data_IF_828225470804
#
_entry.id   IF_828225470804
#
_cell.length_a   1.000
_cell.length_b   1.000
_cell.length_c   1.000
_cell.angle_alpha   90.00
_cell.angle_beta   90.00
_cell.angle_gamma   90.00
#
_symmetry.space_group_name_H-M   'P 1'
#
loop_
_entity.id
_entity.type
_entity.pdbx_description
1 polymer ?
#
# COMPACT_ATOMS: atom_id res chain seq x y z
N UNK A 1 -20.47 -63.17 24.56
CA UNK A 1 -19.69 -62.90 23.54
C UNK A 1 -19.18 -61.56 23.66
N UNK A 2 -18.66 -60.61 24.54
CA UNK A 2 -17.77 -59.17 24.28
C UNK A 2 -19.10 -58.03 23.72
N UNK A 3 -19.76 -57.45 24.68
CA UNK A 3 -18.94 -55.91 25.18
C UNK A 3 -19.04 -55.47 24.03
N UNK A 4 -19.37 -54.32 23.48
CA UNK A 4 -18.80 -52.61 23.99
C UNK A 4 -19.44 -51.45 23.11
N UNK A 5 -20.41 -51.04 23.81
CA UNK A 5 -21.14 -49.54 24.05
C UNK A 5 -19.97 -48.78 23.41
N UNK A 6 -20.29 -47.93 22.27
CA UNK A 6 -19.79 -46.49 22.21
C UNK A 6 -20.88 -45.46 21.17
N UNK A 7 -21.42 -44.91 21.11
CA UNK A 7 -21.61 -43.86 21.94
C UNK A 7 -20.39 -42.90 21.25
N UNK A 8 -20.58 -42.52 19.76
CA UNK A 8 -20.26 -41.35 19.07
C UNK A 8 -20.47 -40.49 19.39
N UNK A 9 -20.46 -39.42 20.34
CA UNK A 9 -20.85 -38.35 20.83
C UNK A 9 -19.67 -37.76 21.11
N UNK A 10 -18.86 -36.94 20.64
CA UNK A 10 -18.07 -36.03 20.56
C UNK A 10 -16.80 -36.03 19.47
N UNK A 11 -17.01 -34.99 18.75
CA UNK A 11 -16.02 -34.29 17.87
C UNK A 11 -17.32 -32.81 16.96
N UNK A 12 -17.81 -32.54 17.72
CA UNK A 12 -18.25 -30.98 16.96
C UNK A 12 -17.69 -30.24 18.60
N UNK A 13 -16.38 -30.33 19.01
CA UNK A 13 -15.36 -29.25 19.48
C UNK A 13 -14.71 -28.48 18.09
N UNK A 14 -15.99 -27.46 18.60
CA UNK A 14 -15.08 -25.76 17.92
C UNK A 14 -14.13 -25.67 17.03
N UNK A 15 -14.33 -26.47 16.21
CA UNK A 15 -13.98 -25.65 14.86
C UNK A 15 -14.54 -24.39 14.69
N UNK A 16 -14.23 -23.50 15.31
CA UNK A 16 -14.12 -22.09 14.95
C UNK A 16 -13.70 -21.93 13.89
N UNK A 17 -14.15 -22.00 12.34
CA UNK A 17 -13.50 -22.40 11.02
C UNK A 17 -13.08 -20.58 11.15
N UNK A 18 -11.53 -20.44 11.85
CA UNK A 18 -10.95 -19.31 11.66
C UNK A 18 -11.11 -19.40 9.73
N UNK A 19 -12.01 -18.42 9.34
CA UNK A 19 -12.57 -18.57 8.50
C UNK A 19 -11.79 -16.61 8.38
N UNK A 20 -11.14 -16.48 7.66
CA UNK A 20 -10.64 -15.04 6.73
C UNK A 20 -11.48 -13.85 7.34
N UNK A 21 -10.61 -13.14 8.70
CA UNK A 21 -11.52 -12.05 9.20
C UNK A 21 -11.57 -10.72 8.11
N UNK A 22 -10.33 -10.35 7.50
CA UNK A 22 -10.22 -9.73 6.35
C UNK A 22 -9.64 -9.94 4.77
N UNK A 23 -10.25 -9.18 4.26
CA UNK A 23 -9.92 -9.43 2.84
C UNK A 23 -9.44 -7.93 2.42
N UNK A 24 -7.87 -8.05 1.65
CA UNK A 24 -7.35 -7.00 1.12
C UNK A 24 -7.79 -7.12 -0.94
N UNK A 25 -8.03 -6.71 -1.10
CA UNK A 25 -8.70 -6.46 -3.01
C UNK A 25 -7.81 -5.38 -3.71
N UNK A 26 -6.78 -5.80 -4.41
CA UNK A 26 -6.53 -4.66 -5.21
C UNK A 26 -6.93 -4.68 -6.25
N UNK A 27 -7.52 -3.56 -7.07
CA UNK A 27 -7.97 -3.20 -8.53
C UNK A 27 -7.32 -1.69 -8.93
N UNK A 28 -7.62 -1.91 -10.59
CA UNK A 28 -7.14 -0.66 -10.97
C UNK A 28 -8.99 -0.11 -11.36
N UNK A 29 -9.34 1.36 -10.99
CA UNK A 29 -10.11 1.98 -11.41
C UNK A 29 -9.43 3.34 -12.47
N UNK A 30 -10.02 3.14 -13.61
CA UNK A 30 -9.52 4.44 -14.75
C UNK A 30 -10.67 5.94 -14.63
N UNK A 31 -10.18 6.32 -13.75
CA UNK A 31 -10.97 7.91 -13.36
C UNK A 31 -10.90 8.97 -14.92
N UNK A 32 -11.34 9.55 -15.10
CA UNK A 32 -11.58 10.83 -15.75
C UNK A 32 -10.67 11.74 -15.74
N UNK A 33 -9.75 12.83 -16.01
CA UNK A 33 -9.18 13.60 -15.50
C UNK A 33 -10.00 15.05 -15.88
N UNK A 34 -10.01 15.41 -15.51
CA UNK A 34 -10.33 17.05 -15.24
C UNK A 34 -9.63 17.74 -16.29
N UNK A 35 -8.20 17.93 -15.95
CA UNK A 35 -7.41 18.57 -16.96
C UNK A 35 -5.47 18.01 -16.49
N UNK A 36 -5.17 16.51 -16.24
CA UNK A 36 -3.82 16.44 -15.88
C UNK A 36 -3.01 16.37 -17.18
N UNK A 37 -2.14 17.68 -17.07
CA UNK A 37 -0.73 17.38 -18.06
C UNK A 37 0.48 17.18 -17.59
N UNK A 38 1.18 16.15 -18.00
CA UNK A 38 2.90 15.82 -18.19
C UNK A 38 3.64 16.46 -19.08
N UNK A 39 4.66 17.13 -18.44
CA UNK A 39 4.69 18.05 -19.35
C UNK A 39 4.23 18.27 -20.86
N UNK A 40 2.88 18.81 -20.65
CA UNK A 40 2.04 19.68 -22.16
C UNK A 40 1.49 17.77 -22.67
N UNK A 41 1.77 16.94 -22.30
CA UNK A 41 1.08 15.90 -22.74
C UNK A 41 -0.42 15.71 -21.73
N UNK A 42 -1.44 15.79 -22.71
CA UNK A 42 -2.99 15.61 -21.78
C UNK A 42 -2.60 14.08 -21.57
N UNK A 43 -3.44 13.77 -20.50
CA UNK A 43 -3.82 12.46 -20.28
C UNK A 43 -5.12 12.61 -19.80
N UNK A 44 -6.54 12.04 -20.61
CA UNK A 44 -7.82 12.16 -20.57
C UNK A 44 -8.32 11.40 -19.22
N UNK A 45 -7.69 10.06 -19.19
CA UNK A 45 -7.72 9.19 -17.90
C UNK A 45 -6.56 8.90 -16.93
N UNK A 46 -6.48 9.04 -15.38
CA UNK A 46 -5.50 8.34 -15.01
C UNK A 46 -6.26 7.23 -14.51
N UNK A 47 -5.27 6.40 -14.34
CA UNK A 47 -5.50 5.20 -13.96
C UNK A 47 -5.08 5.34 -12.20
N UNK A 48 -5.90 4.48 -11.74
CA UNK A 48 -5.95 4.53 -10.18
C UNK A 48 -5.38 2.91 -9.63
N UNK A 49 -4.68 2.66 -9.05
CA UNK A 49 -4.67 1.84 -8.03
C UNK A 49 -5.98 1.50 -6.87
N UNK A 50 -6.18 1.09 -6.93
CA UNK A 50 -7.79 0.82 -5.50
C UNK A 50 -7.34 -0.30 -4.36
N UNK A 51 -7.20 0.02 -3.26
CA UNK A 51 -6.68 -1.25 -2.42
C UNK A 51 -7.92 -0.85 -1.32
N UNK A 52 -8.89 -1.95 -1.20
CA UNK A 52 -9.77 -2.41 -0.81
C UNK A 52 -9.58 -3.14 0.68
N UNK A 53 -10.10 -2.80 1.81
CA UNK A 53 -9.81 -3.54 2.97
C UNK A 53 -11.53 -3.82 3.07
N UNK A 54 -11.90 -5.31 3.59
CA UNK A 54 -13.31 -5.99 3.86
C UNK A 54 -12.87 -6.55 5.25
N UNK A 55 -13.81 -6.02 5.78
CA UNK A 55 -14.18 -6.99 7.03
C UNK A 55 -14.89 -8.12 6.89
N UNK A 56 -15.20 -8.86 7.17
CA UNK A 56 -15.55 -10.28 7.13
C UNK A 56 -16.60 -10.81 7.72
N UNK A 57 -15.48 -10.10 9.46
CA UNK A 57 -16.37 -10.91 10.61
C UNK A 57 -17.40 -10.12 11.07
N UNK A 58 -17.95 -10.25 12.07
CA UNK A 58 -19.13 -9.38 12.86
C UNK A 58 -18.68 -8.45 14.10
N UNK A 59 -17.25 -8.33 13.85
CA UNK A 59 -16.92 -7.41 14.71
C UNK A 59 -16.62 -6.25 14.09
N UNK A 60 -16.06 -5.16 15.32
CA UNK A 60 -15.58 -3.80 14.64
C UNK A 60 -14.23 -3.88 14.99
N UNK A 61 -13.17 -4.07 13.86
CA UNK A 61 -11.69 -4.21 13.55
C UNK A 61 -11.12 -2.98 13.35
N UNK A 62 -9.83 -2.46 14.04
CA UNK A 62 -8.87 -1.50 12.95
C UNK A 62 -7.34 -2.25 13.00
N UNK A 63 -6.66 -1.47 12.13
CA UNK A 63 -5.46 -2.20 11.67
C UNK A 63 -4.81 -1.28 11.11
N UNK A 64 -3.38 -1.21 10.75
CA UNK A 64 -2.35 -0.45 10.14
C UNK A 64 -3.14 -0.35 8.59
N UNK A 65 -2.66 0.56 7.43
CA UNK A 65 -2.93 0.01 6.39
C UNK A 65 -1.89 -0.62 5.80
N UNK A 66 -1.97 -0.90 4.80
CA UNK A 66 -0.98 -2.08 4.34
C UNK A 66 0.07 -0.65 3.35
N UNK A 67 -0.33 0.28 3.29
CA UNK A 67 0.88 1.23 2.39
C UNK A 67 0.29 2.99 3.43
N UNK A 68 1.42 3.46 3.98
CA UNK A 68 0.79 4.50 4.85
C UNK A 68 1.92 5.63 4.32
N UNK A 69 0.92 6.31 3.53
CA UNK A 69 0.59 7.69 2.75
C UNK A 69 -0.84 8.24 2.90
N UNK A 70 -0.44 9.32 3.51
CA UNK A 70 -1.63 10.41 3.26
C UNK A 70 -2.29 10.91 1.98
N UNK A 71 -1.18 11.12 1.20
CA UNK A 71 -1.68 11.06 -0.27
C UNK A 71 -1.53 9.92 -1.27
N UNK A 72 -2.57 10.49 -2.76
CA UNK A 72 -3.02 9.48 -3.22
C UNK A 72 -1.99 9.04 -4.03
N UNK A 73 -0.52 9.19 -4.09
CA UNK A 73 0.44 9.02 -4.97
C UNK A 73 1.59 8.05 -3.93
N UNK A 74 1.72 7.06 -5.11
CA UNK A 74 2.72 5.53 -4.21
C UNK A 74 4.43 6.76 -4.03
N UNK A 75 4.84 6.76 -3.21
CA UNK A 75 6.31 6.67 -2.92
C UNK A 75 7.31 6.06 -3.17
N UNK A 76 8.47 6.27 -3.45
CA UNK A 76 9.35 4.76 -4.32
C UNK A 76 11.19 5.90 -3.13
N UNK A 77 11.65 4.98 -2.92
CA UNK A 77 13.06 5.34 -2.44
C UNK A 77 14.19 5.83 -3.75
N UNK A 78 14.78 6.89 -3.35
CA UNK A 78 15.85 7.35 -4.36
C UNK A 78 17.09 6.60 -3.51
N UNK A 79 17.93 6.02 -5.10
CA UNK A 79 18.90 5.14 -4.91
C UNK A 79 20.13 6.45 -4.61
N UNK A 80 21.31 5.87 -3.24
CA UNK A 80 22.10 7.09 -2.82
C UNK A 80 23.12 7.31 -3.99
N UNK A 81 22.98 6.35 -5.15
CA UNK A 81 24.09 6.85 -6.05
C UNK A 81 23.35 8.17 -6.93
N UNK A 82 22.60 8.61 -6.63
CA UNK A 82 21.99 10.38 -7.36
C UNK A 82 22.09 9.84 -8.87
N UNK A 83 21.96 8.41 -9.43
CA UNK A 83 21.62 8.38 -10.68
C UNK A 83 19.72 9.10 -10.41
N UNK A 84 19.98 10.60 -11.11
CA UNK A 84 18.77 11.24 -11.20
C UNK A 84 18.22 10.97 -12.47
N UNK A 85 17.67 9.27 -12.47
CA UNK A 85 17.35 8.88 -14.47
C UNK A 85 16.44 9.39 -14.90
N UNK A 86 16.76 10.32 -15.40
CA UNK A 86 15.27 11.34 -16.01
C UNK A 86 14.20 10.21 -17.06
N UNK A 87 12.82 9.88 -16.42
CA UNK A 87 12.39 9.54 -17.26
C UNK A 87 12.38 9.60 -18.68
N UNK A 88 12.50 10.56 -19.41
CA UNK A 88 12.68 10.89 -20.62
C UNK A 88 13.37 9.67 -21.39
N UNK A 89 15.00 9.43 -20.48
CA UNK A 89 15.77 8.42 -20.59
C UNK A 89 15.59 7.45 -20.96
N UNK A 90 14.88 6.63 -19.86
CA UNK A 90 14.31 5.64 -19.38
C UNK A 90 13.06 5.13 -20.30
N UNK A 91 12.40 5.66 -20.52
CA UNK A 91 11.20 5.35 -21.85
C UNK A 91 11.81 5.10 -23.11
N UNK A 92 13.07 6.09 -23.54
CA UNK A 92 13.82 5.67 -24.42
C UNK A 92 14.65 4.13 -24.87
N UNK A 93 15.12 3.91 -23.26
CA UNK A 93 15.57 2.68 -23.59
C UNK A 93 15.08 1.51 -23.07
N UNK A 94 13.93 1.34 -22.10
CA UNK A 94 12.65 0.43 -21.88
C UNK A 94 12.17 -0.24 -23.13
N UNK A 95 12.51 -1.50 -23.54
CA UNK A 95 12.35 -2.27 -24.04
C UNK A 95 10.67 -3.00 -23.09
N UNK A 96 9.58 -3.14 -23.92
CA UNK A 96 8.11 -3.36 -23.93
C UNK A 96 8.35 -4.95 -23.11
N UNK A 97 9.35 -5.21 -23.06
CA UNK A 97 9.21 -6.94 -22.77
C UNK A 97 10.02 -7.17 -21.50
N UNK A 98 10.28 -6.03 -20.36
CA UNK A 98 10.74 -5.98 -19.00
C UNK A 98 9.23 -6.33 -18.21
N UNK A 99 8.85 -7.56 -18.00
CA UNK A 99 8.28 -7.43 -16.78
C UNK A 99 8.32 -7.10 -15.55
N UNK A 100 7.24 -6.54 -14.30
CA UNK A 100 7.88 -5.78 -13.16
C UNK A 100 7.14 -6.03 -12.11
N UNK A 101 7.14 -6.36 -10.94
CA UNK A 101 6.37 -6.36 -9.86
C UNK A 101 6.32 -5.56 -8.98
N UNK A 102 5.61 -4.94 -8.65
CA UNK A 102 5.38 -3.75 -7.52
C UNK A 102 4.55 -4.18 -6.25
N UNK A 103 5.67 -4.61 -5.21
CA UNK A 103 5.63 -4.63 -3.71
C UNK A 103 5.16 -3.22 -3.12
N UNK A 104 3.41 -3.29 -3.09
CA UNK A 104 3.11 -2.34 -2.45
C UNK A 104 3.68 -1.90 -0.96
N UNK A 105 3.64 -1.15 -0.24
CA UNK A 105 4.39 -0.64 0.77
C UNK A 105 6.13 -1.62 0.97
N UNK A 106 5.99 -1.76 -0.20
CA UNK A 106 7.71 -2.05 -0.47
C UNK A 106 7.80 -3.27 0.60
N UNK A 107 8.96 -3.75 0.62
CA UNK A 107 9.47 -4.78 1.31
C UNK A 107 9.59 -5.07 3.17
N UNK A 108 8.89 -6.06 3.45
CA UNK A 108 8.03 -6.03 4.70
C UNK A 108 9.54 -5.90 5.53
N UNK A 109 9.46 -5.41 6.72
CA UNK A 109 8.50 -4.16 7.24
C UNK A 109 7.91 -3.11 7.14
N UNK A 110 9.02 -2.38 5.84
CA UNK A 110 8.69 -0.82 5.29
C UNK A 110 7.32 -1.24 4.72
N UNK A 111 6.74 -0.09 5.11
CA UNK A 111 5.20 0.23 4.40
C UNK A 111 4.90 1.77 3.84
N UNK A 112 6.03 2.35 4.01
CA UNK A 112 6.20 3.71 3.80
C UNK A 112 6.09 3.82 2.05
N UNK A 113 7.58 2.85 1.52
CA UNK A 113 7.35 3.19 0.41
C UNK A 113 7.45 1.97 -0.97
N UNK A 114 6.94 2.21 -2.28
CA UNK A 114 6.64 0.92 -2.65
C UNK A 114 8.10 0.49 -3.38
N UNK A 115 8.00 -0.96 -3.96
CA UNK A 115 8.77 -1.21 -4.68
C UNK A 115 8.77 -1.82 -5.84
N UNK A 116 9.76 -1.49 -6.85
CA UNK A 116 9.56 -1.81 -8.02
C UNK A 116 10.84 -2.88 -8.29
N UNK A 117 10.80 -4.21 -8.42
CA UNK A 117 11.72 -5.03 -9.02
C UNK A 117 11.39 -6.13 -10.62
N UNK A 118 12.45 -6.34 -11.09
CA UNK A 118 11.98 -7.29 -12.33
C UNK A 118 11.78 -8.11 -12.14
N UNK A 119 10.47 -9.05 -12.78
CA UNK A 119 10.26 -10.37 -12.79
C UNK A 119 11.14 -11.24 -13.42
N UNK A 120 12.42 -11.58 -12.98
CA UNK A 120 13.54 -12.14 -13.70
C UNK A 120 14.36 -12.37 -12.10
N UNK A 121 14.91 -14.00 -12.56
CA UNK A 121 15.91 -14.24 -11.72
C UNK A 121 17.37 -13.59 -12.06
N UNK A 122 17.98 -13.17 -13.08
CA UNK A 122 19.04 -12.31 -13.17
C UNK A 122 19.84 -11.49 -12.49
N UNK A 123 20.77 -11.63 -11.94
CA UNK A 123 21.57 -10.81 -10.65
C UNK A 123 21.86 -9.34 -11.21
N UNK A 124 22.13 -9.12 -13.04
CA UNK A 124 22.05 -8.00 -13.64
C UNK A 124 20.85 -7.61 -13.42
N UNK A 125 19.47 -7.78 -12.43
CA UNK A 125 18.29 -6.96 -12.47
C UNK A 125 18.61 -6.12 -11.32
N UNK A 126 19.34 -6.19 -10.74
CA UNK A 126 19.68 -5.62 -9.21
C UNK A 126 20.33 -4.03 -9.73
N UNK A 127 20.71 -3.80 -11.12
CA UNK A 127 20.63 -2.38 -11.64
C UNK A 127 19.68 -1.81 -12.18
N UNK A 128 18.54 -2.61 -12.67
CA UNK A 128 17.28 -2.23 -13.57
C UNK A 128 16.49 -1.27 -12.12
N UNK A 129 16.35 -2.36 -10.99
CA UNK A 129 15.59 -2.33 -10.18
C UNK A 129 16.09 -0.61 -9.74
N UNK A 130 17.22 -0.54 -9.42
CA UNK A 130 17.35 1.05 -8.64
C UNK A 130 16.80 2.56 -9.78
N UNK A 131 16.85 1.85 -11.42
CA UNK A 131 16.61 2.72 -12.43
C UNK A 131 15.21 2.99 -12.76
N UNK A 132 14.53 1.35 -12.57
CA UNK A 132 12.89 1.86 -12.28
C UNK A 132 12.29 2.37 -11.21
N UNK A 133 13.03 2.47 -9.84
CA UNK A 133 12.35 3.17 -9.19
C UNK A 133 12.77 5.07 -8.72
N UNK A 134 14.04 4.87 -9.64
CA UNK A 134 14.51 6.54 -9.51
C UNK A 134 13.57 7.42 -10.54
N UNK A 135 13.35 6.21 -11.50
CA UNK A 135 12.60 7.34 -12.82
C UNK A 135 10.71 7.00 -11.87
N UNK A 136 10.61 6.25 -11.04
CA UNK A 136 9.29 7.06 -10.76
C UNK A 136 8.99 7.78 -9.57
N UNK A 137 10.21 7.84 -8.66
CA UNK A 137 10.45 8.61 -7.57
C UNK A 137 10.58 10.05 -8.44
N UNK A 138 11.27 10.15 -9.77
CA UNK A 138 11.26 11.69 -10.11
C UNK A 138 9.86 11.89 -10.92
N UNK A 139 9.58 11.08 -11.55
CA UNK A 139 7.96 11.27 -11.86
C UNK A 139 6.92 11.84 -10.76
N UNK A 140 6.65 11.23 -9.55
CA UNK A 140 5.81 11.45 -8.84
C UNK A 140 6.18 12.54 -7.80
N UNK A 141 7.95 12.45 -7.31
CA UNK A 141 8.17 13.83 -6.82
C UNK A 141 7.80 14.92 -7.48
N UNK A 142 8.12 15.25 -8.65
CA UNK A 142 7.39 16.27 -9.78
C UNK A 142 5.55 16.69 -9.64
N UNK A 143 4.87 15.27 -9.80
CA UNK A 143 3.87 15.69 -9.21
C UNK A 143 3.24 16.23 -8.65
N UNK A 144 4.23 15.82 -7.07
CA UNK A 144 3.82 16.24 -5.54
C UNK A 144 4.31 17.48 -5.30
N UNK A 145 5.38 18.28 -6.28
CA UNK A 145 5.50 19.57 -5.83
C UNK A 145 4.49 20.32 -6.89
N UNK A 146 3.47 19.89 -7.37
CA UNK A 146 2.84 20.22 -8.65
C UNK A 146 1.45 20.11 -7.49
N UNK A 147 0.94 19.16 -6.98
CA UNK A 147 -0.21 19.14 -6.34
C UNK A 147 -0.31 19.39 -4.73
N UNK A 148 0.80 19.55 -3.91
CA UNK A 148 0.93 20.46 -2.80
C UNK A 148 0.65 22.10 -2.70
N UNK A 149 1.11 22.63 -4.28
CA UNK A 149 0.75 23.76 -4.06
C UNK A 149 -1.12 24.36 -4.30
N UNK A 150 -1.49 23.31 -4.82
CA UNK A 150 -2.98 23.59 -4.98
C UNK A 150 -3.96 23.18 -3.68
N UNK A 151 -3.01 22.41 -2.85
CA UNK A 151 -3.76 21.86 -1.76
C UNK A 151 -3.71 22.90 -0.63
N UNK A 152 -2.63 23.82 -0.81
CA UNK A 152 -1.84 24.19 0.90
C UNK A 152 -2.83 26.16 0.21
N UNK A 153 -4.25 26.43 -0.89
CA UNK A 153 -4.89 27.45 -1.00
C UNK A 153 -5.92 26.83 -0.24
N UNK A 154 -6.49 25.59 0.56
CA UNK A 154 -7.76 25.36 0.58
C UNK A 154 -8.09 24.96 2.16
N UNK A 155 -6.71 24.58 3.00
CA UNK A 155 -7.18 24.27 4.66
C UNK A 155 -6.57 24.93 5.54
N UNK A 156 -6.95 26.11 5.85
CA UNK A 156 -7.27 26.42 7.48
C UNK A 156 -7.79 25.48 8.09
N UNK A 157 -6.54 24.63 9.42
CA UNK A 157 -6.65 23.62 10.67
C UNK A 157 -6.72 24.33 11.93
N UNK A 158 -7.27 24.35 12.66
CA UNK A 158 -8.14 24.71 14.40
C UNK A 158 -6.96 23.70 15.07
N UNK A 159 -6.16 23.95 16.11
CA UNK A 159 -5.56 23.20 16.92
C UNK A 159 -6.65 22.89 18.10
N UNK A 160 -7.19 21.83 18.48
CA UNK A 160 -7.16 21.44 20.23
C UNK A 160 -6.41 20.69 20.88
N UNK A 161 -5.12 20.09 21.48
CA UNK A 161 -5.44 18.93 22.46
C UNK A 161 -5.11 18.08 22.57
N UNK A 162 -4.02 17.33 22.45
CA UNK A 162 -3.11 17.05 23.24
C UNK A 162 -3.46 16.04 24.26
N UNK A 163 -3.59 14.40 23.77
CA UNK A 163 -3.83 13.07 24.80
C UNK A 163 -4.25 12.29 23.59
N UNK A 164 -4.70 12.76 22.78
CA UNK A 164 -5.15 12.62 21.52
C UNK A 164 -4.38 12.37 20.37
N UNK A 165 -3.09 13.00 20.94
CA UNK A 165 -1.87 13.72 19.81
C UNK A 165 -1.66 12.39 19.05
N UNK A 166 -0.99 11.33 19.66
CA UNK A 166 -0.42 10.01 19.11
C UNK A 166 -1.86 9.42 17.84
N UNK A 167 -3.05 9.40 18.54
CA UNK A 167 -3.89 8.80 17.83
C UNK A 167 -5.03 9.61 16.92
N UNK A 168 -4.67 10.80 16.74
CA UNK A 168 -4.99 12.17 15.71
C UNK A 168 -4.07 12.04 14.76
N UNK A 169 -2.40 11.71 15.22
CA UNK A 169 -1.26 11.65 14.53
C UNK A 169 -1.07 10.03 13.08
N UNK A 170 -1.65 9.37 14.05
CA UNK A 170 -2.07 7.99 13.56
C UNK A 170 -3.12 7.69 12.59
N UNK A 171 -3.74 8.43 13.00
CA UNK A 171 -5.16 8.31 12.25
C UNK A 171 -4.86 7.72 10.96
N UNK A 172 -4.59 8.70 9.87
CA UNK A 172 -4.20 8.75 8.73
C UNK A 172 -4.22 6.81 8.17
N UNK A 173 -3.19 6.51 8.99
CA UNK A 173 -2.04 5.17 8.87
C UNK A 173 -3.21 4.52 9.10
N UNK A 174 -4.11 4.46 10.37
CA UNK A 174 -4.96 3.53 10.29
C UNK A 174 -6.58 3.43 10.02
N UNK A 175 -6.98 2.12 9.37
CA UNK A 175 -8.36 1.44 9.09
C UNK A 175 -9.20 0.95 9.81
N UNK A 176 -10.23 1.06 10.14
CA UNK A 176 -11.42 0.92 10.78
C UNK A 176 -12.65 0.74 10.69
N UNK A 177 -12.83 -0.42 10.03
CA UNK A 177 -13.79 -0.63 9.78
C UNK A 177 -15.01 -1.54 10.92
N UNK A 178 -16.02 -1.38 10.97
CA UNK A 178 -17.29 -1.67 11.20
C UNK A 178 -17.64 -3.30 11.25
N UNK A 179 -18.58 -4.02 11.25
CA UNK A 179 -18.70 -5.25 10.76
C UNK A 179 -19.16 -5.64 9.70
N UNK A 180 -18.95 -6.16 8.87
CA UNK A 180 -19.24 -6.20 7.37
C UNK A 180 -19.13 -5.29 6.64
N UNK A 181 -18.12 -4.06 6.81
CA UNK A 181 -17.52 -3.08 6.61
C UNK A 181 -16.39 -3.00 5.66
N UNK A 182 -16.81 -2.47 4.48
CA UNK A 182 -15.62 -2.13 3.80
C UNK A 182 -14.72 -0.69 3.70
N UNK A 183 -13.40 -0.23 3.69
CA UNK A 183 -12.82 1.02 2.92
C UNK A 183 -11.57 0.86 1.87
N UNK A 184 -11.51 1.51 1.34
CA UNK A 184 -10.55 2.12 0.09
C UNK A 184 -10.12 3.16 0.20
N UNK A 185 -8.75 3.02 -0.03
CA UNK A 185 -7.22 3.96 -0.33
C UNK A 185 -7.34 3.76 -1.97
N UNK A 186 -7.04 5.26 -2.82
CA UNK A 186 -6.77 4.86 -4.16
C UNK A 186 -5.66 5.95 -4.42
N UNK A 187 -4.71 5.38 -5.46
CA UNK A 187 -3.28 5.71 -5.51
C UNK A 187 -2.99 6.20 -7.28
N UNK A 188 -2.38 6.86 -7.50
CA UNK A 188 -2.55 7.53 -9.08
C UNK A 188 -1.35 6.43 -9.61
N UNK A 189 -1.43 5.30 -10.59
CA UNK A 189 -0.62 5.00 -10.97
C UNK A 189 0.18 5.80 -12.59
N UNK A 190 -0.28 7.54 -12.69
CA UNK A 190 0.12 7.97 -14.06
C UNK A 190 2.07 8.26 -13.65
N UNK A 191 2.65 7.04 -13.37
CA UNK A 191 3.73 7.55 -13.17
C UNK A 191 3.97 5.99 -13.99
N UNK A 192 3.36 5.13 -13.82
CA UNK A 192 3.87 3.72 -14.44
C UNK A 192 2.90 3.95 -16.22
N UNK A 193 1.93 4.97 -16.21
CA UNK A 193 1.88 5.02 -17.28
C UNK A 193 2.30 5.83 -18.40
N UNK A 194 3.12 6.82 -17.59
CA UNK A 194 4.27 7.48 -18.23
C UNK A 194 5.45 6.37 -18.98
N UNK A 195 6.06 5.83 -17.68
CA UNK A 195 7.12 5.49 -18.10
C UNK A 195 6.66 3.59 -18.93
N UNK A 196 5.35 3.50 -18.92
CA UNK A 196 5.13 2.01 -19.79
C UNK A 196 5.72 0.99 -19.06
N UNK A 197 4.87 -0.35 -19.66
CA UNK A 197 5.95 -1.14 -19.26
C UNK A 197 4.50 -2.71 -18.62
N UNK A 198 4.83 -4.01 -18.26
CA UNK A 198 3.85 -4.96 -17.74
C UNK A 198 4.31 -4.83 -16.03
N UNK A 199 3.24 -4.49 -15.14
CA UNK A 199 3.42 -4.20 -13.87
C UNK A 199 2.35 -5.38 -13.13
N UNK A 200 3.23 -6.17 -12.56
CA UNK A 200 2.17 -6.92 -11.78
C UNK A 200 1.92 -6.09 -10.14
N UNK A 201 1.24 -5.98 -9.49
CA UNK A 201 1.13 -5.09 -8.28
C UNK A 201 0.52 -6.38 -7.30
N UNK A 202 1.18 -6.38 -5.71
CA UNK A 202 1.03 -7.28 -4.76
C UNK A 202 1.60 -6.73 -3.65
N UNK A 203 0.69 -7.21 -2.82
CA UNK A 203 1.47 -6.72 -0.94
C UNK A 203 2.38 -7.91 -0.54
N UNK A 204 3.19 -7.91 -0.03
CA UNK A 204 4.24 -8.24 0.46
C UNK A 204 4.11 -8.95 1.75
N UNK A 205 2.81 -9.32 2.38
CA UNK A 205 2.55 -10.00 3.12
C UNK A 205 1.36 -10.25 3.34
N UNK A 206 0.86 -11.36 3.92
CA UNK A 206 -0.53 -11.87 3.98
C UNK A 206 -0.95 -11.92 5.40
N UNK A 207 -0.18 -10.68 6.35
CA UNK A 207 -0.72 -11.01 7.85
C UNK A 207 -0.47 -9.11 8.03
N UNK A 208 -1.59 -9.07 8.99
CA UNK A 208 -1.80 -7.45 9.73
C UNK A 208 -0.97 -6.97 10.57
N UNK A 209 -0.01 -6.18 10.58
CA UNK A 209 0.65 -5.51 11.53
C UNK A 209 0.32 -5.14 12.55
N UNK A 210 0.62 -5.42 14.28
CA UNK A 210 0.09 -4.97 15.27
C UNK A 210 1.07 -3.71 15.88
N UNK A 211 1.80 -2.80 14.94
CA UNK A 211 2.53 -1.96 15.13
C UNK A 211 2.81 -1.18 14.07
N UNK A 212 3.25 0.47 14.47
CA UNK A 212 3.40 1.20 13.05
C UNK A 212 5.02 1.82 12.98
N UNK A 213 5.35 1.82 12.17
CA UNK A 213 6.92 2.16 12.59
C UNK A 213 6.90 3.78 11.83
N UNK A 214 7.28 4.30 12.55
CA UNK A 214 7.79 6.33 12.36
C UNK A 214 9.00 6.45 12.54
N UNK A 215 9.24 6.87 11.27
CA UNK A 215 10.66 7.65 10.67
C UNK A 215 11.12 8.54 12.25
N UNK A 216 12.18 8.68 12.72
CA UNK A 216 12.72 9.73 13.47
C UNK A 216 13.45 10.15 12.53
N UNK A 217 12.95 11.16 12.29
CA UNK A 217 13.60 12.60 11.91
C UNK A 217 14.70 12.63 12.22
N UNK A 218 15.23 12.94 11.13
CA UNK A 218 17.28 13.70 10.67
C UNK A 218 18.38 13.25 11.51
N UNK A 219 18.40 12.43 12.22
CA UNK A 219 19.37 12.00 12.69
C UNK A 219 19.78 10.71 13.50
N UNK A 220 20.16 9.43 12.24
CA UNK A 220 20.28 8.14 12.79
C UNK A 220 20.51 7.37 13.68
N UNK A 221 19.01 7.52 14.24
CA UNK A 221 18.24 6.63 15.00
C UNK A 221 17.51 5.28 14.32
N UNK A 222 17.42 4.13 14.49
CA UNK A 222 16.56 3.32 14.26
C UNK A 222 15.18 3.73 14.18
N UNK A 223 14.36 3.26 13.23
CA UNK A 223 13.29 3.05 13.10
C UNK A 223 12.58 3.09 14.39
N UNK A 224 11.61 3.32 14.50
CA UNK A 224 10.57 3.57 16.24
C UNK A 224 9.72 2.71 15.73
N UNK A 225 9.19 1.67 16.68
CA UNK A 225 7.77 1.21 16.71
C UNK A 225 7.15 1.32 17.30
N UNK A 226 5.83 1.94 17.12
CA UNK A 226 4.82 2.08 17.83
C UNK A 226 3.92 1.07 18.00
N UNK A 227 3.77 -0.32 19.11
CA UNK A 227 2.95 -0.74 19.54
C UNK A 227 1.51 -0.34 19.24
N UNK A 228 0.25 -0.67 18.93
CA UNK A 228 -1.12 -0.35 18.17
C UNK A 228 -1.54 -1.16 20.46
N UNK A 229 -2.13 -0.64 20.44
CA UNK A 229 -2.96 -0.53 21.84
C UNK A 229 -3.71 -2.38 21.38
N UNK A 230 -4.42 -3.27 22.11
CA UNK A 230 -5.42 -4.22 21.73
C UNK A 230 -7.13 -3.84 21.15
N UNK A 231 -7.66 -2.61 21.63
CA UNK A 231 -8.82 -1.69 21.73
C UNK A 231 -8.30 -0.19 21.55
N UNK A 232 -9.66 0.22 20.68
CA UNK A 232 -9.90 1.79 20.48
C UNK A 232 -11.10 1.79 20.81
N UNK A 233 -11.78 2.36 21.54
CA UNK A 233 -13.14 2.43 21.35
C UNK A 233 -14.09 1.21 21.60
N UNK A 234 -14.81 0.98 20.47
CA UNK A 234 -15.94 -0.22 20.51
C UNK A 234 -14.50 -1.17 19.18
N UNK A 235 -13.43 -0.66 18.90
CA UNK A 235 -12.89 -1.20 17.72
C UNK A 235 -11.62 -2.04 18.45
N UNK A 236 -11.72 -3.66 18.37
CA UNK A 236 -10.23 -3.99 18.17
C UNK A 236 -9.56 -4.17 17.31
N UNK A 237 -7.98 -4.70 17.55
CA UNK A 237 -6.72 -4.56 16.49
C UNK A 237 -6.98 -6.14 16.21
N UNK A 238 -6.71 -6.00 14.86
CA UNK A 238 -7.01 -7.10 14.00
C UNK A 238 -5.30 -7.22 13.89
N UNK A 239 -4.74 -8.05 13.88
CA UNK A 239 -3.21 -9.15 14.00
C UNK A 239 -2.68 -10.46 13.37
N UNK A 240 -4.54 -10.68 12.52
CA UNK A 240 -4.75 -12.10 12.14
C UNK A 240 -4.12 -12.26 10.49
N UNK A 241 -3.98 -13.26 9.98
CA UNK A 241 -4.21 -13.10 8.46
C UNK A 241 -4.98 -12.72 7.32
N UNK A 242 -4.63 -12.10 6.18
CA UNK A 242 -5.89 -11.53 5.66
C UNK A 242 -5.25 -12.58 4.31
N UNK A 243 -6.67 -12.39 3.37
CA UNK A 243 -6.61 -12.58 1.95
C UNK A 243 -6.03 -11.42 0.81
N UNK A 244 -5.22 -11.55 0.16
CA UNK A 244 -4.93 -10.63 -1.10
C UNK A 244 -4.95 -11.24 -2.33
N UNK A 245 -5.51 -10.55 -3.29
CA UNK A 245 -4.78 -10.72 -4.93
C UNK A 245 -3.96 -10.26 -5.35
N UNK A 246 -3.32 -10.50 -6.66
CA UNK A 246 -2.84 -9.91 -7.26
C UNK A 246 -3.27 -9.31 -8.32
N UNK A 247 -2.44 -7.97 -8.89
CA UNK A 247 -2.94 -7.09 -10.47
C UNK A 247 -2.23 -6.93 -11.35
N UNK A 248 -2.02 -7.16 -12.41
CA UNK A 248 -1.38 -7.32 -13.53
C UNK A 248 -2.34 -6.09 -14.68
N UNK A 249 -1.07 -5.03 -14.85
CA UNK A 249 -1.48 -4.61 -16.12
C UNK A 249 -0.74 -4.04 -17.34
N UNK A 250 -0.87 -4.34 -18.46
CA UNK A 250 0.11 -3.94 -19.38
C UNK A 250 -0.25 -2.11 -19.78
N UNK A 251 0.25 -1.01 -19.19
CA UNK A 251 0.71 0.11 -20.38
C UNK A 251 1.65 0.52 -21.23
N UNK A 252 1.09 1.25 -22.28
CA UNK A 252 1.43 1.06 -23.67
C UNK A 252 1.57 2.50 -24.38
#
# INVERSE_FOLDING_TARGET
>A
MIKQLAFILTLFLTTESYGQQLSVELSIEWMKSISFSYRNKGIDSIPYLKITYNNLSDKYIYFPKVYQNTVSLPSFSQSIRNTCYKADTFCKENSSVVKWNVFIGGMYPNNHVWEVLPDSVDYFSERENEVMNDALYSVYASLFDTLIYEKLESDTLDDDVISQDLLSTLKDDLVFLQPKGKYSDYYSLVGFEILKGDYTFLLPTDKMLDFIEIDSSLDNEESKRINLPNQIDKYFLYKGLFSSNKISILFR
#
